data_IF_878582582684
#
_entry.id   IF_878582582684
#
_cell.length_a   1.000
_cell.length_b   1.000
_cell.length_c   1.000
_cell.angle_alpha   90.00
_cell.angle_beta   90.00
_cell.angle_gamma   90.00
#
_symmetry.space_group_name_H-M   'P 1'
#
loop_
_entity.id
_entity.type
_entity.pdbx_description
1 polymer ?
#
# COMPACT_ATOMS: atom_id res chain seq x y z
N UNK A 1 7.10 21.51 70.00
CA UNK A 1 8.04 21.42 69.40
C UNK A 1 7.33 20.96 67.81
N UNK A 2 7.38 22.01 67.49
CA UNK A 2 6.31 21.42 65.65
C UNK A 2 7.39 21.46 64.59
N UNK A 3 7.61 19.85 63.83
CA UNK A 3 8.68 20.07 62.52
C UNK A 3 7.80 19.64 61.78
N UNK A 4 6.78 20.61 61.00
CA UNK A 4 6.15 20.01 59.64
C UNK A 4 7.34 20.17 58.28
N UNK A 5 7.42 18.46 57.71
CA UNK A 5 8.24 18.46 56.77
C UNK A 5 7.21 18.84 55.57
N UNK A 6 7.48 19.90 54.82
CA UNK A 6 6.36 20.43 53.45
C UNK A 6 7.40 19.51 52.61
N UNK A 7 6.39 18.23 52.06
CA UNK A 7 6.38 17.19 50.98
C UNK A 7 6.52 18.15 49.80
N UNK A 8 7.70 18.67 48.67
CA UNK A 8 7.49 18.99 47.74
C UNK A 8 7.49 18.05 46.91
N UNK A 9 6.08 17.87 46.39
CA UNK A 9 5.94 17.44 45.17
C UNK A 9 6.56 17.63 43.94
N UNK A 10 7.63 17.03 43.55
CA UNK A 10 8.39 17.35 42.31
C UNK A 10 7.74 16.76 41.19
N UNK A 11 6.77 17.32 40.64
CA UNK A 11 6.15 17.24 39.56
C UNK A 11 7.57 17.20 38.63
N UNK A 12 7.13 15.60 37.75
CA UNK A 12 8.98 15.71 36.94
C UNK A 12 7.88 16.64 35.40
N UNK A 13 8.97 17.50 35.44
CA UNK A 13 8.47 18.10 34.34
C UNK A 13 9.00 16.97 33.08
N UNK A 14 8.11 16.63 32.32
CA UNK A 14 8.16 15.38 31.18
C UNK A 14 8.88 16.54 29.93
N UNK A 15 10.16 16.81 30.10
CA UNK A 15 10.73 17.52 28.89
C UNK A 15 10.53 16.59 27.75
N UNK A 16 10.00 17.14 26.89
CA UNK A 16 9.64 15.83 25.49
C UNK A 16 11.12 15.72 24.88
N UNK A 17 11.49 14.48 24.73
CA UNK A 17 12.31 13.89 24.21
C UNK A 17 12.35 15.11 22.63
N UNK A 18 13.73 15.81 22.46
CA UNK A 18 14.12 16.29 20.96
C UNK A 18 13.72 15.51 19.50
N UNK A 19 12.63 14.83 20.03
CA UNK A 19 12.14 14.07 18.40
C UNK A 19 11.22 14.97 17.55
N UNK A 20 11.46 15.40 16.14
CA UNK A 20 10.96 16.14 15.48
C UNK A 20 9.61 15.99 15.61
N UNK A 21 9.19 14.28 15.88
CA UNK A 21 7.47 14.57 15.81
C UNK A 21 6.94 14.49 17.16
N UNK A 22 7.86 15.31 18.09
CA UNK A 22 6.63 15.60 19.32
C UNK A 22 5.62 15.99 18.89
N UNK A 23 5.03 15.86 20.44
CA UNK A 23 3.38 16.39 20.96
C UNK A 23 3.56 18.02 20.39
N UNK A 24 4.47 18.83 20.80
CA UNK A 24 4.88 20.39 20.81
C UNK A 24 4.88 20.33 19.40
N UNK A 25 5.58 19.99 18.04
CA UNK A 25 5.32 19.61 16.95
C UNK A 25 4.11 19.73 16.21
N UNK A 26 3.76 18.22 16.95
CA UNK A 26 2.50 18.00 16.25
C UNK A 26 1.33 19.14 15.98
N UNK A 27 1.23 19.47 17.59
CA UNK A 27 0.52 20.55 17.68
C UNK A 27 0.71 22.06 16.84
N UNK A 28 1.82 22.42 16.56
CA UNK A 28 2.40 23.66 15.95
C UNK A 28 1.79 23.72 14.57
N UNK A 29 1.91 22.21 14.15
CA UNK A 29 1.39 21.94 12.31
C UNK A 29 -0.11 22.09 12.72
N UNK A 30 -0.53 21.27 13.00
CA UNK A 30 -2.31 21.27 13.40
C UNK A 30 -3.31 22.02 12.72
N UNK A 31 -2.69 23.48 12.59
CA UNK A 31 -3.83 24.59 12.01
C UNK A 31 -3.69 24.43 10.57
N UNK A 32 -2.43 23.69 9.84
CA UNK A 32 -2.27 23.44 8.81
C UNK A 32 -2.80 22.42 8.02
N UNK A 33 -3.13 21.28 8.72
CA UNK A 33 -4.10 19.86 8.22
C UNK A 33 -5.21 19.95 8.30
N UNK A 34 -5.55 21.20 9.08
CA UNK A 34 -7.07 21.59 9.15
C UNK A 34 -7.90 21.89 7.63
N UNK A 35 -6.92 22.03 7.02
CA UNK A 35 -7.63 22.70 5.39
C UNK A 35 -7.82 20.98 5.18
N UNK A 36 -7.47 20.37 4.94
CA UNK A 36 -8.13 18.84 5.07
C UNK A 36 -8.94 18.17 5.67
N UNK A 37 -9.64 19.05 6.47
CA UNK A 37 -10.08 18.12 7.80
C UNK A 37 -11.85 17.73 7.03
N UNK A 38 -11.95 16.30 7.35
CA UNK A 38 -13.01 15.74 6.75
C UNK A 38 -12.74 15.08 5.15
N UNK A 39 -11.32 15.02 4.70
CA UNK A 39 -11.52 14.76 3.19
C UNK A 39 -10.04 12.95 3.91
N UNK A 40 -9.95 12.88 4.82
CA UNK A 40 -9.66 11.70 5.17
C UNK A 40 -10.01 10.52 6.04
N UNK A 41 -10.22 9.16 5.13
CA UNK A 41 -11.05 8.34 5.59
C UNK A 41 -10.03 7.05 6.06
N UNK A 42 -10.50 6.21 6.95
CA UNK A 42 -10.05 4.67 7.45
C UNK A 42 -10.73 3.35 6.53
N UNK A 43 -9.79 2.88 5.45
CA UNK A 43 -10.29 1.36 4.90
C UNK A 43 -9.99 0.44 5.77
N UNK A 44 -11.21 -0.46 5.68
CA UNK A 44 -11.13 -2.15 6.04
C UNK A 44 -11.23 -2.50 4.55
N UNK A 45 -10.80 -3.63 5.33
CA UNK A 45 -10.87 -4.94 4.05
C UNK A 45 -11.36 -6.08 5.36
N UNK A 46 -11.98 -6.86 5.30
CA UNK A 46 -12.56 -7.54 6.53
C UNK A 46 -12.71 -6.47 7.52
N UNK A 47 -12.33 -6.93 8.84
CA UNK A 47 -12.34 -6.59 10.02
C UNK A 47 -10.81 -5.70 10.53
N UNK A 48 -10.04 -5.66 9.61
CA UNK A 48 -8.59 -5.13 9.89
C UNK A 48 -8.56 -3.63 9.10
N UNK A 49 -8.17 -2.39 9.57
CA UNK A 49 -7.47 -1.14 9.21
C UNK A 49 -6.11 -1.99 8.07
N UNK A 50 -6.07 -1.21 7.11
CA UNK A 50 -5.05 -1.77 5.82
C UNK A 50 -4.73 -0.60 5.09
N UNK A 51 -5.39 0.47 5.13
CA UNK A 51 -5.12 1.99 4.42
C UNK A 51 -5.67 3.09 4.96
N UNK A 52 -5.10 3.83 4.66
CA UNK A 52 -6.05 5.70 4.85
C UNK A 52 -6.28 5.67 3.45
N UNK A 53 -7.83 6.36 3.35
CA UNK A 53 -8.40 6.95 1.84
C UNK A 53 -8.07 8.31 2.13
N UNK A 54 -8.25 9.02 1.01
CA UNK A 54 -8.81 10.62 0.39
C UNK A 54 -9.55 10.30 -0.13
N UNK A 55 -10.49 11.42 0.07
CA UNK A 55 -12.07 11.67 -0.66
C UNK A 55 -11.31 12.62 -1.76
N UNK A 56 -12.20 12.74 -2.74
CA UNK A 56 -11.68 12.81 -3.92
C UNK A 56 -13.16 13.70 -4.35
N UNK A 57 -14.07 12.83 -4.56
CA UNK A 57 -15.57 13.68 -5.02
C UNK A 57 -16.16 13.68 -3.95
N UNK A 58 -17.04 14.60 -4.41
CA UNK A 58 -18.89 14.85 -2.95
C UNK A 58 -19.50 13.83 -2.90
N UNK A 59 -19.70 13.10 -4.13
CA UNK A 59 -21.01 11.89 -4.43
C UNK A 59 -20.05 10.34 -3.95
N UNK A 60 -19.07 10.74 -3.38
CA UNK A 60 -18.52 9.32 -2.41
C UNK A 60 -17.20 8.54 -2.90
N UNK A 61 -16.77 9.23 -3.99
CA UNK A 61 -15.26 8.70 -4.35
C UNK A 61 -13.83 8.74 -3.39
N UNK A 62 -13.64 8.07 -3.10
CA UNK A 62 -12.28 7.91 -2.55
C UNK A 62 -11.31 7.04 -3.24
N UNK A 63 -10.01 8.15 -3.12
CA UNK A 63 -8.83 7.54 -3.28
C UNK A 63 -7.36 7.02 -2.39
N UNK A 64 -7.49 5.42 -2.58
CA UNK A 64 -6.67 4.98 -1.79
C UNK A 64 -5.56 3.56 -2.59
N UNK A 65 -4.90 2.91 -1.88
CA UNK A 65 -4.05 2.01 -2.08
C UNK A 65 -5.01 0.69 -2.21
N UNK A 66 -4.24 -0.17 -3.43
CA UNK A 66 -5.09 -1.35 -3.74
C UNK A 66 -4.58 -2.09 -2.96
N UNK A 67 -2.75 -1.79 -2.85
CA UNK A 67 -2.47 -4.01 -2.77
C UNK A 67 -2.67 -4.30 -1.46
N UNK A 68 -3.44 -3.42 -0.45
CA UNK A 68 -4.19 -3.71 0.64
C UNK A 68 -5.03 -4.09 0.63
N UNK A 69 -6.11 -4.34 -0.38
CA UNK A 69 -7.24 -4.26 -0.17
C UNK A 69 -7.88 -5.49 -1.06
N UNK A 70 -7.60 -6.79 0.23
CA UNK A 70 -7.22 -8.63 0.19
C UNK A 70 -8.17 -8.85 0.59
N UNK A 71 -9.30 -8.19 1.52
CA UNK A 71 -10.53 -9.11 2.34
C UNK A 71 -11.83 -8.64 1.87
N UNK A 72 -12.39 -9.00 2.08
CA UNK A 72 -13.96 -8.68 1.84
C UNK A 72 -15.04 -8.75 3.23
N UNK A 73 -15.77 -8.10 3.61
CA UNK A 73 -16.45 -7.09 2.86
C UNK A 73 -15.06 -5.60 3.07
N UNK A 74 -15.24 -4.79 2.30
CA UNK A 74 -14.18 -3.61 2.24
C UNK A 74 -15.24 -2.56 2.72
N UNK A 75 -14.90 -1.88 3.85
CA UNK A 75 -15.82 -0.86 4.53
C UNK A 75 -14.95 0.75 4.59
N UNK A 76 -15.33 1.34 4.85
CA UNK A 76 -14.49 3.09 5.19
C UNK A 76 -15.30 3.61 6.32
N UNK A 77 -14.39 3.64 7.18
CA UNK A 77 -14.69 4.93 8.17
C UNK A 77 -14.17 6.46 7.43
N UNK A 78 -15.75 7.24 8.02
CA UNK A 78 -15.71 8.51 7.66
C UNK A 78 -14.65 9.77 8.80
N UNK A 79 -14.73 10.66 8.39
CA UNK A 79 -14.06 11.85 10.06
C UNK A 79 -15.56 11.90 10.71
N UNK A 80 -16.67 11.76 11.00
CA UNK A 80 -17.69 11.62 11.97
C UNK A 80 -17.78 10.36 12.85
N UNK A 81 -17.13 9.21 12.02
CA UNK A 81 -16.79 8.02 12.49
C UNK A 81 -17.95 6.89 11.85
N UNK A 82 -18.71 7.27 11.10
CA UNK A 82 -19.63 6.65 10.33
C UNK A 82 -18.73 5.44 9.65
N UNK A 83 -19.23 3.95 9.47
CA UNK A 83 -18.65 3.38 8.94
C UNK A 83 -19.62 3.09 7.74
N UNK A 84 -19.31 2.69 6.18
CA UNK A 84 -20.06 2.33 5.37
C UNK A 84 -19.65 0.89 4.02
N UNK A 85 -20.11 0.77 3.78
CA UNK A 85 -20.11 -0.28 2.67
C UNK A 85 -19.14 0.41 1.90
N UNK A 86 -18.22 -0.11 1.17
CA UNK A 86 -17.60 0.30 -0.16
C UNK A 86 -17.66 -0.32 -0.85
N UNK A 87 -17.20 -0.24 -2.47
CA UNK A 87 -16.64 -1.01 -3.02
C UNK A 87 -15.34 -0.75 -4.11
N UNK A 88 -14.78 -1.17 -4.35
CA UNK A 88 -13.99 -0.87 -5.61
C UNK A 88 -14.49 -0.20 -7.02
N UNK A 89 -14.69 0.44 -7.38
CA UNK A 89 -14.70 1.28 -8.86
C UNK A 89 -14.14 1.14 -9.58
N UNK A 90 -12.80 1.61 -9.76
CA UNK A 90 -11.61 1.24 -10.61
C UNK A 90 -10.13 1.28 -9.77
N UNK A 91 -9.51 0.87 -10.64
CA UNK A 91 -7.90 0.49 -10.26
C UNK A 91 -6.74 0.98 -11.31
N UNK A 92 -5.80 1.00 -10.94
CA UNK A 92 -4.49 1.43 -11.46
C UNK A 92 -3.38 0.61 -11.17
N UNK A 93 -3.07 -0.60 -11.85
CA UNK A 93 -2.84 -1.60 -11.22
C UNK A 93 -0.59 -1.41 -11.27
N UNK A 94 -0.60 -0.17 -12.17
CA UNK A 94 0.83 0.36 -12.36
C UNK A 94 1.35 1.14 -11.45
N UNK A 95 0.26 2.23 -10.33
CA UNK A 95 0.55 2.97 -9.16
C UNK A 95 -0.51 2.21 -7.97
N UNK A 96 -0.75 1.24 -7.75
CA UNK A 96 -1.25 0.95 -6.79
C UNK A 96 -2.73 1.68 -6.23
N UNK A 97 -3.21 1.96 -6.89
CA UNK A 97 -4.60 3.01 -6.93
C UNK A 97 -5.52 2.39 -6.98
N UNK A 98 -6.31 2.33 -5.75
CA UNK A 98 -7.58 2.53 -6.04
C UNK A 98 -8.78 3.08 -5.77
N UNK A 99 -9.55 3.42 -7.04
CA UNK A 99 -10.56 3.91 -6.30
C UNK A 99 -12.37 3.30 -5.62
N UNK A 100 -12.52 3.78 -4.53
CA UNK A 100 -13.14 3.42 -3.89
C UNK A 100 -15.04 4.16 -4.07
N UNK A 101 -15.93 3.29 -3.82
CA UNK A 101 -17.04 3.92 -3.66
C UNK A 101 -17.78 3.54 -3.14
N UNK A 102 -18.34 4.78 -1.95
CA UNK A 102 -19.78 4.61 -1.04
C UNK A 102 -20.64 5.31 -1.25
N UNK A 103 -21.52 4.66 -0.62
CA UNK A 103 -22.88 5.13 -0.64
C UNK A 103 -24.30 5.78 0.50
N UNK A 104 -24.41 6.30 0.81
CA UNK A 104 -25.38 6.90 1.99
C UNK A 104 -25.55 8.37 2.34
N UNK A 105 -26.09 8.87 3.07
CA UNK A 105 -26.13 10.25 2.99
C UNK A 105 -24.75 10.30 3.59
N UNK A 106 -24.27 11.42 2.42
CA UNK A 106 -22.83 11.65 2.21
C UNK A 106 -22.90 13.33 2.56
N UNK A 107 -22.05 13.88 3.84
CA UNK A 107 -21.51 15.25 3.62
C UNK A 107 -19.90 15.10 3.46
N UNK A 108 -19.61 15.01 2.29
CA UNK A 108 -18.34 14.54 1.98
C UNK A 108 -17.01 15.77 1.79
N UNK A 109 -15.94 16.35 1.68
CA UNK A 109 -15.24 17.22 1.42
C UNK A 109 -14.23 16.96 1.00
N UNK A 110 -13.78 17.22 -0.80
CA UNK A 110 -12.60 16.41 -1.39
C UNK A 110 -11.60 17.02 -1.11
N UNK A 111 -10.69 16.29 -1.00
CA UNK A 111 -9.25 17.12 -0.82
C UNK A 111 -8.65 17.74 -2.04
N UNK A 112 -8.12 19.00 -1.76
CA UNK A 112 -7.95 19.53 -3.03
C UNK A 112 -6.21 19.40 -3.22
N UNK A 113 -5.98 19.05 -4.49
CA UNK A 113 -4.14 18.73 -5.06
C UNK A 113 -3.92 19.82 -5.89
N UNK A 114 -2.47 19.89 -5.02
CA UNK A 114 -1.64 21.34 -6.11
C UNK A 114 -0.68 20.33 -6.30
N UNK A 115 -1.06 21.02 -7.70
CA UNK A 115 -0.36 20.49 -9.29
C UNK A 115 1.49 20.37 -9.35
N UNK A 116 2.13 21.45 -8.38
CA UNK A 116 4.07 21.75 -8.05
C UNK A 116 4.53 20.52 -7.57
N UNK A 117 5.21 20.30 -8.26
CA UNK A 117 6.49 19.32 -7.34
C UNK A 117 7.26 19.81 -6.34
N UNK A 118 7.23 19.47 -5.21
CA UNK A 118 7.92 19.94 -4.51
C UNK A 118 9.86 19.69 -4.40
N UNK A 119 10.43 20.58 -3.64
CA UNK A 119 12.08 20.83 -4.43
C UNK A 119 12.12 19.88 -2.75
N UNK A 120 13.43 19.11 -3.76
CA UNK A 120 14.43 18.46 -2.39
C UNK A 120 14.83 19.09 -0.90
N UNK A 121 14.68 18.88 0.00
CA UNK A 121 14.04 19.53 1.33
C UNK A 121 13.04 20.20 1.62
N UNK A 122 11.77 20.52 0.58
CA UNK A 122 11.23 20.98 1.31
C UNK A 122 10.17 19.66 2.43
N UNK A 123 9.59 20.66 3.23
CA UNK A 123 9.23 20.24 4.12
C UNK A 123 7.62 19.51 3.95
N UNK A 124 7.36 18.55 4.36
CA UNK A 124 6.13 17.86 3.58
C UNK A 124 5.15 17.16 5.34
N UNK A 125 4.21 16.80 4.99
CA UNK A 125 3.30 16.60 6.49
C UNK A 125 2.33 15.50 5.94
N UNK A 126 2.81 14.16 6.45
CA UNK A 126 1.87 13.09 6.37
C UNK A 126 0.02 13.42 7.16
N UNK A 127 -0.79 13.15 6.45
CA UNK A 127 -1.83 13.53 7.42
C UNK A 127 -3.20 12.14 7.50
N UNK A 128 -3.16 11.99 8.98
CA UNK A 128 -4.44 11.06 9.11
C UNK A 128 -5.54 11.84 9.53
N UNK A 129 -6.59 10.75 10.17
CA UNK A 129 -8.11 10.89 10.27
C UNK A 129 -8.15 12.13 11.27
N UNK A 130 -9.36 13.12 11.05
CA UNK A 130 -9.66 13.84 11.48
C UNK A 130 -8.29 15.25 12.06
N UNK A 131 -7.79 15.21 10.91
CA UNK A 131 -6.63 16.84 10.59
C UNK A 131 -5.79 16.33 11.41
N UNK A 132 -5.15 14.75 12.04
CA UNK A 132 -4.45 14.32 12.75
C UNK A 132 -3.26 14.13 12.18
N UNK A 133 -2.05 15.20 12.24
CA UNK A 133 -0.90 15.04 11.70
C UNK A 133 -0.25 13.92 12.16
N UNK A 134 -0.18 12.84 10.96
CA UNK A 134 1.07 11.44 11.28
C UNK A 134 2.75 11.72 11.88
N UNK A 135 2.96 12.71 10.53
CA UNK A 135 4.37 13.45 10.72
C UNK A 135 5.02 14.60 9.78
N UNK A 136 6.09 14.99 10.35
CA UNK A 136 6.43 15.86 9.69
C UNK A 136 7.19 15.79 9.14
N UNK A 137 8.03 15.67 7.34
CA UNK A 137 9.27 15.41 6.67
C UNK A 137 9.65 16.16 5.97
N UNK A 138 11.02 15.53 5.26
CA UNK A 138 10.95 16.63 3.88
C UNK A 138 11.28 15.60 3.13
N UNK A 139 11.57 16.00 1.44
CA UNK A 139 11.60 15.39 0.51
C UNK A 139 12.96 15.14 0.06
N UNK A 140 13.10 14.11 0.14
CA UNK A 140 14.74 12.99 0.05
C UNK A 140 15.50 13.45 -1.28
N UNK A 141 14.40 12.76 -2.92
CA UNK A 141 14.83 12.92 -3.49
C UNK A 141 13.79 13.18 -4.98
N UNK A 142 13.82 13.76 -5.73
CA UNK A 142 12.90 13.79 -7.06
C UNK A 142 12.06 13.07 -7.87
N UNK A 143 11.02 12.92 -7.69
CA UNK A 143 10.23 12.22 -8.71
C UNK A 143 10.93 11.05 -9.55
N UNK A 144 10.96 9.73 -9.36
CA UNK A 144 11.62 8.82 -9.89
C UNK A 144 10.81 7.52 -9.65
N UNK A 145 10.99 6.59 -11.47
CA UNK A 145 10.13 5.34 -10.92
C UNK A 145 11.12 4.28 -10.29
N UNK A 146 10.33 4.01 -9.74
CA UNK A 146 10.58 2.41 -9.02
C UNK A 146 10.53 0.95 -9.63
N UNK A 147 11.42 0.55 -10.04
CA UNK A 147 11.48 -0.69 -10.64
C UNK A 147 10.91 -2.01 -10.55
N UNK A 148 9.96 -2.61 -10.61
CA UNK A 148 9.49 -3.95 -9.59
C UNK A 148 10.40 -5.52 -10.36
N UNK A 149 10.66 -5.97 -9.65
CA UNK A 149 11.30 -7.53 -10.11
C UNK A 149 10.09 -8.51 -9.67
N UNK A 150 9.22 -8.67 -9.95
CA UNK A 150 8.14 -9.54 -9.10
C UNK A 150 8.16 -10.82 -9.71
N UNK A 151 8.36 -11.77 -8.41
CA UNK A 151 8.80 -13.22 -8.74
C UNK A 151 7.56 -14.20 -7.90
N UNK A 152 7.45 -15.30 -8.66
CA UNK A 152 7.07 -16.11 -7.43
C UNK A 152 7.50 -16.64 -6.93
N UNK A 153 8.56 -17.48 -7.07
CA UNK A 153 9.51 -17.53 -6.59
C UNK A 153 10.01 -19.73 -6.97
N UNK A 154 9.54 -19.33 -8.11
CA UNK A 154 9.96 -21.10 -9.04
C UNK A 154 11.24 -21.10 -9.98
N UNK A 155 11.62 -22.29 -9.84
CA UNK A 155 12.25 -22.27 -10.98
C UNK A 155 12.04 -23.14 -12.03
N UNK A 156 11.62 -22.80 -12.86
CA UNK A 156 10.69 -23.61 -14.49
C UNK A 156 11.96 -23.71 -14.84
N UNK A 157 11.47 -25.32 -15.62
CA UNK A 157 12.14 -26.13 -17.08
C UNK A 157 10.76 -26.52 -17.88
N UNK A 158 11.48 -27.18 -19.05
CA UNK A 158 10.63 -27.82 -19.63
C UNK A 158 10.19 -29.00 -19.62
N UNK A 159 8.33 -29.66 -19.59
CA UNK A 159 8.41 -30.89 -19.66
C UNK A 159 8.67 -31.25 -21.18
N UNK A 160 8.29 -32.77 -21.54
CA UNK A 160 8.57 -33.79 -22.78
C UNK A 160 7.71 -32.73 -24.10
N UNK A 161 7.02 -31.93 -23.41
CA UNK A 161 5.88 -30.89 -24.26
C UNK A 161 6.49 -29.49 -24.68
N UNK A 162 7.32 -29.16 -23.83
CA UNK A 162 7.52 -27.45 -23.80
C UNK A 162 6.01 -26.53 -22.58
N UNK A 163 5.85 -27.35 -21.74
CA UNK A 163 4.42 -26.86 -20.89
C UNK A 163 6.00 -26.55 -19.70
N UNK A 164 5.64 -25.79 -18.77
CA UNK A 164 6.22 -25.22 -17.64
C UNK A 164 6.28 -26.20 -16.75
N UNK A 165 7.18 -26.90 -16.38
CA UNK A 165 7.40 -27.83 -15.06
C UNK A 165 8.24 -26.54 -14.24
N UNK A 166 7.84 -27.15 -12.71
CA UNK A 166 8.61 -26.30 -11.72
C UNK A 166 9.39 -27.38 -11.32
N UNK A 167 10.91 -27.32 -11.70
CA UNK A 167 12.31 -27.75 -11.29
C UNK A 167 12.55 -27.73 -9.45
N UNK A 168 12.24 -26.50 -9.32
CA UNK A 168 12.45 -26.25 -7.83
C UNK A 168 11.45 -24.74 -7.46
N UNK A 169 11.90 -24.56 -5.89
CA UNK A 169 10.86 -23.61 -5.42
C UNK A 169 12.20 -23.00 -3.94
N UNK A 170 11.91 -21.72 -4.34
CA UNK A 170 12.80 -20.88 -3.03
C UNK A 170 12.06 -21.02 -1.92
N UNK A 171 13.10 -20.82 -0.97
CA UNK A 171 12.48 -20.55 0.17
C UNK A 171 11.92 -19.40 0.08
N UNK A 172 11.49 -19.29 1.21
CA UNK A 172 10.21 -17.99 1.82
C UNK A 172 9.56 -17.45 0.56
N UNK A 173 9.18 -18.15 -0.51
CA UNK A 173 8.64 -17.93 -1.20
C UNK A 173 7.07 -17.55 -1.29
N UNK A 174 6.36 -17.03 -2.49
CA UNK A 174 5.03 -16.95 -2.71
C UNK A 174 4.88 -18.52 -3.32
N UNK A 175 5.70 -19.50 -3.78
CA UNK A 175 5.28 -20.06 -4.24
C UNK A 175 5.54 -21.16 -3.00
N UNK A 176 6.43 -21.40 -2.14
CA UNK A 176 5.93 -21.91 -1.18
C UNK A 176 5.34 -22.05 -0.31
N UNK A 177 4.62 -20.59 -0.06
CA UNK A 177 3.77 -20.77 0.56
C UNK A 177 2.56 -21.20 0.60
N UNK A 178 2.41 -21.56 -1.08
CA UNK A 178 1.26 -21.82 -1.74
C UNK A 178 1.29 -23.29 -1.97
N UNK A 179 2.40 -23.72 -1.42
CA UNK A 179 2.75 -25.49 -1.05
C UNK A 179 2.78 -25.86 -2.86
N UNK A 180 3.51 -25.23 -3.62
CA UNK A 180 4.17 -25.71 -5.01
C UNK A 180 5.50 -26.90 -4.44
N UNK A 181 5.72 -27.66 -5.46
CA UNK A 181 6.36 -28.79 -5.42
C UNK A 181 7.14 -29.01 -6.32
N UNK A 182 8.65 -29.05 -6.34
CA UNK A 182 9.26 -29.85 -7.63
C UNK A 182 8.28 -31.10 -8.79
N UNK A 183 7.73 -31.04 -9.84
CA UNK A 183 7.43 -31.95 -10.96
C UNK A 183 5.94 -30.81 -10.90
N UNK A 184 5.56 -30.35 -10.53
CA UNK A 184 4.39 -29.25 -10.37
C UNK A 184 4.14 -28.99 -11.76
N UNK A 185 3.25 -29.08 -12.78
CA UNK A 185 3.04 -28.66 -14.45
C UNK A 185 2.33 -27.33 -13.96
N UNK A 186 2.33 -26.12 -14.55
CA UNK A 186 1.47 -25.03 -14.41
C UNK A 186 0.67 -25.24 -15.73
N UNK A 187 -0.89 -25.14 -16.02
CA UNK A 187 -1.57 -25.28 -16.39
C UNK A 187 -2.47 -24.39 -16.65
N UNK A 188 -2.73 -23.44 -15.81
CA UNK A 188 -3.52 -21.92 -16.37
C UNK A 188 -2.98 -21.27 -15.23
N UNK A 189 -2.74 -20.02 -15.41
CA UNK A 189 -2.78 -18.97 -14.53
C UNK A 189 -4.04 -17.75 -14.43
N UNK A 190 -4.60 -17.55 -13.66
CA UNK A 190 -5.66 -17.04 -13.52
C UNK A 190 -6.70 -17.36 -14.45
N UNK A 191 -7.02 -18.51 -14.75
CA UNK A 191 -8.02 -19.50 -15.40
C UNK A 191 -7.71 -19.48 -16.92
N UNK A 192 -6.80 -18.65 -17.30
CA UNK A 192 -6.11 -18.67 -18.49
C UNK A 192 -4.80 -19.65 -19.12
N UNK A 193 -5.55 -20.49 -19.46
CA UNK A 193 -4.14 -21.72 -20.29
C UNK A 193 -2.94 -21.29 -20.41
N UNK A 194 -1.95 -22.17 -20.32
CA UNK A 194 -1.06 -21.83 -20.68
C UNK A 194 -0.23 -22.82 -21.22
N UNK A 195 0.51 -22.64 -22.20
CA UNK A 195 1.12 -23.81 -22.67
C UNK A 195 2.33 -24.33 -23.70
N UNK A 196 2.93 -22.81 -23.15
CA UNK A 196 4.47 -23.07 -22.77
C UNK A 196 5.27 -22.39 -21.54
N UNK A 197 6.43 -22.78 -21.14
CA UNK A 197 7.19 -22.45 -20.14
C UNK A 197 7.50 -20.45 -20.58
N UNK A 198 7.44 -20.14 -21.40
CA UNK A 198 8.04 -19.05 -22.05
C UNK A 198 6.57 -17.79 -21.35
N UNK A 199 5.42 -18.14 -21.80
CA UNK A 199 3.70 -17.36 -21.27
C UNK A 199 3.81 -17.87 -20.17
N UNK A 200 4.26 -18.58 -19.37
CA UNK A 200 3.57 -18.57 -17.96
C UNK A 200 5.11 -17.37 -17.55
N UNK A 201 6.41 -17.46 -17.58
CA UNK A 201 6.99 -16.83 -17.30
C UNK A 201 7.33 -15.25 -17.49
N UNK A 202 6.08 -14.58 -18.83
CA UNK A 202 5.90 -13.40 -19.41
C UNK A 202 4.73 -13.17 -18.39
N UNK A 203 3.73 -13.73 -18.26
CA UNK A 203 2.78 -13.66 -17.63
C UNK A 203 2.93 -13.33 -16.27
N UNK A 204 3.60 -14.14 -15.40
CA UNK A 204 4.36 -14.11 -14.03
C UNK A 204 5.30 -12.34 -13.60
N UNK A 205 6.04 -12.55 -15.04
CA UNK A 205 6.83 -11.16 -14.96
C UNK A 205 6.19 -10.00 -14.97
N UNK A 206 5.18 -9.75 -15.62
CA UNK A 206 4.20 -9.00 -15.78
C UNK A 206 3.09 -8.57 -14.31
N UNK A 207 3.18 -9.42 -13.35
CA UNK A 207 2.35 -8.91 -12.39
C UNK A 207 3.44 -8.48 -11.61
N UNK A 208 2.42 -7.47 -10.03
CA UNK A 208 3.42 -6.46 -9.63
C UNK A 208 3.37 -7.22 -7.59
N UNK A 209 4.63 -6.70 -7.22
CA UNK A 209 4.84 -7.62 -6.05
C UNK A 209 3.43 -6.90 -5.01
N UNK A 210 2.92 -8.05 -4.27
CA UNK A 210 1.34 -7.86 -3.60
C UNK A 210 0.65 -8.82 -4.39
N UNK A 211 0.30 -9.02 -5.55
CA UNK A 211 -0.62 -9.68 -6.32
C UNK A 211 -0.90 -10.90 -5.99
N UNK A 212 -2.04 -11.43 -5.81
CA UNK A 212 -2.25 -12.64 -5.78
C UNK A 212 -2.21 -12.92 -7.03
N UNK A 213 -1.97 -14.48 -7.41
CA UNK A 213 -2.02 -15.40 -8.51
C UNK A 213 -2.95 -16.72 -8.70
N UNK A 214 -3.72 -16.95 -9.25
CA UNK A 214 -4.09 -18.32 -8.90
C UNK A 214 -3.67 -18.96 -9.94
N UNK A 215 -3.18 -19.85 -10.23
CA UNK A 215 -1.98 -20.97 -10.62
C UNK A 215 -3.46 -22.07 -10.26
N UNK A 216 -3.23 -22.99 -11.71
CA UNK A 216 -3.92 -24.04 -12.00
C UNK A 216 -2.69 -24.94 -12.35
N UNK A 217 -2.31 -25.97 -11.12
CA UNK A 217 -1.47 -27.07 -11.58
C UNK A 217 -1.97 -28.30 -11.71
N UNK A 218 -1.47 -29.34 -12.12
CA UNK A 218 -1.04 -30.91 -12.77
C UNK A 218 0.08 -31.86 -11.72
N UNK A 219 -0.44 -32.11 -10.83
CA UNK A 219 0.59 -32.73 -9.93
C UNK A 219 0.39 -34.41 -9.84
N UNK A 220 1.52 -35.23 -10.15
CA UNK A 220 1.58 -36.99 -9.85
C UNK A 220 1.77 -37.11 -9.28
N UNK A 221 0.97 -38.18 -8.51
CA UNK A 221 1.14 -39.01 -6.64
C UNK A 221 2.58 -39.57 -7.21
N UNK A 222 2.36 -40.28 -5.84
CA UNK A 222 3.70 -41.51 -6.22
C UNK A 222 3.04 -42.55 -7.06
N UNK A 223 1.64 -42.94 -7.56
CA UNK A 223 1.27 -44.05 -8.53
C UNK A 223 0.91 -43.32 -9.61
N UNK A 224 1.79 -42.16 -10.30
CA UNK A 224 1.70 -41.43 -11.35
C UNK A 224 0.40 -41.36 -11.73
N UNK A 225 -0.46 -41.33 -10.90
CA UNK A 225 -1.63 -40.25 -11.27
C UNK A 225 -1.71 -38.93 -11.33
N UNK A 226 -2.06 -38.63 -12.70
CA UNK A 226 -2.15 -36.66 -12.52
C UNK A 226 -3.22 -36.24 -11.70
N UNK A 227 -3.52 -35.09 -11.03
CA UNK A 227 -4.32 -34.66 -10.07
C UNK A 227 -4.55 -33.09 -10.94
N UNK A 228 -5.34 -32.42 -11.31
CA UNK A 228 -5.45 -30.80 -11.07
C UNK A 228 -5.92 -29.85 -10.13
N UNK A 229 -5.59 -29.31 -9.95
CA UNK A 229 -5.68 -28.64 -8.71
C UNK A 229 -5.33 -27.01 -8.33
N UNK A 230 -6.40 -26.14 -7.98
CA UNK A 230 -5.50 -24.65 -8.14
C UNK A 230 -5.29 -24.46 -6.79
N UNK A 231 -3.79 -23.38 -6.87
CA UNK A 231 -3.54 -23.26 -5.46
C UNK A 231 -3.08 -21.30 -6.26
N UNK A 232 -3.54 -20.48 -5.08
CA UNK A 232 -3.41 -19.16 -4.80
C UNK A 232 -2.08 -18.78 -4.07
N UNK A 233 -1.38 -18.57 -5.15
CA UNK A 233 -0.17 -17.67 -4.75
C UNK A 233 0.28 -16.49 -4.85
N UNK A 234 1.54 -15.83 -4.18
CA UNK A 234 1.76 -14.01 -3.97
C UNK A 234 2.91 -14.11 -4.66
N UNK A 235 2.86 -13.00 -5.75
CA UNK A 235 4.01 -12.30 -6.00
C UNK A 235 4.80 -11.27 -5.28
N UNK A 236 5.92 -11.63 -4.66
CA UNK A 236 6.72 -11.23 -4.00
C UNK A 236 8.00 -10.54 -4.97
N UNK A 237 8.71 -9.51 -4.27
CA UNK A 237 9.63 -8.46 -4.47
C UNK A 237 11.00 -9.34 -4.07
N UNK A 238 11.81 -9.43 -5.63
CA UNK A 238 12.52 -10.32 -5.53
C UNK A 238 13.88 -9.44 -3.95
N UNK A 239 14.14 -8.04 -4.32
CA UNK A 239 15.29 -7.46 -3.08
C UNK A 239 14.53 -7.89 -2.06
N UNK A 240 12.89 -7.82 -2.05
CA UNK A 240 12.92 -8.38 -0.27
C UNK A 240 13.21 -9.83 -0.09
N UNK A 241 12.79 -10.94 -0.96
CA UNK A 241 13.23 -11.85 -0.63
C UNK A 241 14.51 -12.11 -0.54
N UNK A 242 15.35 -11.39 -0.64
CA UNK A 242 16.96 -11.54 -0.27
C UNK A 242 17.48 -10.34 1.12
N UNK A 243 16.72 -10.45 1.51
CA UNK A 243 16.67 -9.69 2.74
C UNK A 243 17.30 -10.46 3.87
N UNK A 244 18.45 -9.66 4.36
CA UNK A 244 18.30 -10.97 5.77
C UNK A 244 17.37 -10.61 7.23
N UNK A 245 17.00 -11.44 8.00
CA UNK A 245 16.33 -11.34 9.04
C UNK A 245 16.53 -10.09 10.15
N UNK A 246 17.65 -9.80 10.11
CA UNK A 246 18.28 -8.72 10.35
C UNK A 246 17.95 -7.01 10.00
N UNK A 247 17.99 -7.53 8.90
CA UNK A 247 17.66 -6.31 7.98
C UNK A 247 16.10 -5.97 8.16
N UNK A 248 15.20 -7.02 7.82
CA UNK A 248 13.97 -7.28 8.18
C UNK A 248 13.36 -6.53 9.50
N UNK A 249 14.08 -7.02 10.71
CA UNK A 249 14.18 -6.27 11.86
C UNK A 249 14.45 -5.21 11.85
N UNK A 250 15.64 -4.44 11.45
CA UNK A 250 15.58 -3.05 11.33
C UNK A 250 14.95 -2.36 10.98
N UNK A 251 14.03 -2.76 9.58
CA UNK A 251 13.11 -2.12 8.71
C UNK A 251 11.87 -1.83 9.39
N UNK A 252 11.66 -2.46 10.10
CA UNK A 252 10.36 -2.73 11.00
C UNK A 252 8.96 -3.26 9.79
N UNK A 253 7.39 -2.66 10.54
CA UNK A 253 6.83 -3.21 9.34
C UNK A 253 6.63 -2.22 7.82
N UNK A 254 6.89 -3.34 6.72
CA UNK A 254 6.32 -2.68 5.51
C UNK A 254 5.12 -2.57 4.87
N UNK A 255 5.07 -2.17 3.50
CA UNK A 255 3.43 -2.38 3.26
C UNK A 255 3.66 -3.87 2.12
N UNK A 256 3.08 -4.23 1.55
CA UNK A 256 3.47 -5.57 0.55
C UNK A 256 3.70 -5.64 -0.66
N UNK A 257 3.31 -3.99 -0.75
CA UNK A 257 4.19 -3.60 -2.47
C UNK A 257 5.08 -2.16 -2.09
N UNK A 258 6.24 -2.08 -2.63
CA UNK A 258 7.29 -1.59 -2.51
C UNK A 258 7.60 -1.00 -3.49
N UNK A 259 7.55 -1.44 -4.60
CA UNK A 259 8.28 -1.30 -5.85
C UNK A 259 6.89 -1.31 -7.48
N UNK A 260 7.57 -0.55 -8.82
CA UNK A 260 6.68 -1.30 -9.36
C UNK A 260 5.83 0.45 -9.71
N UNK A 261 6.47 1.34 -9.56
CA UNK A 261 5.61 2.52 -8.90
C UNK A 261 6.32 3.31 -10.43
N UNK A 262 5.76 4.07 -11.18
CA UNK A 262 5.89 5.28 -12.15
C UNK A 262 7.06 5.97 -12.07
N UNK A 263 6.05 6.92 -10.50
CA UNK A 263 7.07 7.71 -10.42
C UNK A 263 6.67 8.11 -8.61
N UNK A 264 7.63 8.25 -7.66
CA UNK A 264 7.58 8.28 -6.75
C UNK A 264 8.43 9.22 -6.11
N UNK A 265 8.05 10.49 -4.82
CA UNK A 265 8.33 11.23 -3.82
C UNK A 265 9.15 10.50 -2.76
N UNK A 266 10.37 10.50 -2.51
CA UNK A 266 10.81 9.92 -1.28
C UNK A 266 10.66 11.02 -0.17
N UNK A 267 10.07 10.80 1.02
CA UNK A 267 10.47 11.32 1.96
C UNK A 267 10.51 10.70 3.02
N UNK A 268 10.67 11.04 4.74
CA UNK A 268 11.47 10.49 5.35
C UNK A 268 10.41 10.75 6.67
N UNK A 269 8.92 11.29 6.29
CA UNK A 269 7.73 10.65 7.29
C UNK A 269 7.38 9.10 8.20
N UNK A 270 7.75 9.01 9.23
CA UNK A 270 7.08 7.60 9.95
C UNK A 270 5.87 7.02 9.58
N UNK A 271 5.41 6.46 8.87
CA UNK A 271 4.18 5.97 8.85
C UNK A 271 4.65 4.41 8.99
N UNK A 272 3.10 4.01 9.42
CA UNK A 272 2.68 2.74 9.79
C UNK A 272 1.90 2.24 8.32
N UNK A 273 2.27 0.34 7.53
CA UNK A 273 1.42 0.36 6.58
C UNK A 273 0.20 0.51 6.33
N UNK A 274 -0.33 0.69 7.18
CA UNK A 274 -2.16 1.14 7.37
C UNK A 274 -2.47 2.44 7.57
N UNK A 275 -1.49 3.20 7.42
CA UNK A 275 -1.12 4.76 7.34
C UNK A 275 -1.20 5.01 5.88
N UNK A 276 -0.60 4.52 5.30
CA UNK A 276 -0.58 4.14 3.52
C UNK A 276 -1.61 4.18 2.80
N UNK A 277 -2.01 4.93 1.53
CA UNK A 277 -3.01 5.58 1.41
C UNK A 277 -3.70 6.88 1.34
N UNK A 278 -3.04 7.14 2.58
CA UNK A 278 -3.54 8.70 3.27
C UNK A 278 -2.81 9.81 2.17
N UNK A 279 -3.12 11.34 2.28
CA UNK A 279 -2.56 12.50 1.51
C UNK A 279 -0.88 12.67 2.17
N UNK A 280 -0.48 12.98 1.28
CA UNK A 280 0.81 13.96 1.41
C UNK A 280 0.77 15.64 1.28
N UNK A 281 0.71 16.19 2.32
CA UNK A 281 0.68 18.16 2.03
C UNK A 281 2.27 18.46 1.88
N UNK A 282 2.32 19.82 1.87
CA UNK A 282 3.00 21.09 1.58
C UNK A 282 2.65 21.85 2.97
N UNK A 283 3.58 22.55 3.32
CA UNK A 283 3.14 23.59 4.39
C UNK A 283 2.06 24.82 4.19
N UNK A 284 1.65 24.73 2.96
CA UNK A 284 0.78 25.64 2.61
C UNK A 284 -0.80 24.69 2.73
N UNK A 285 -0.54 23.29 3.23
CA UNK A 285 -1.84 22.51 3.39
C UNK A 285 -2.43 22.63 1.91
N UNK A 286 -1.90 22.63 0.59
CA UNK A 286 -2.08 21.82 -0.32
C UNK A 286 -2.09 19.99 -0.56
N UNK A 287 -2.76 19.49 -0.74
CA UNK A 287 -2.10 17.65 -0.91
C UNK A 287 -1.68 17.98 -2.50
N UNK A 288 0.15 17.62 -2.19
CA UNK A 288 1.17 17.13 -2.99
C UNK A 288 0.98 15.68 -3.88
N UNK A 289 0.13 14.64 -2.78
CA UNK A 289 1.46 12.72 -3.00
C UNK A 289 -0.30 12.77 -1.96
N UNK A 290 0.17 11.36 -2.13
CA UNK A 290 -0.57 10.42 -1.82
C UNK A 290 0.48 9.12 -0.98
N UNK A 291 1.00 9.16 0.23
CA UNK A 291 1.60 8.39 0.79
C UNK A 291 1.08 6.44 0.04
N UNK A 292 2.21 5.85 -0.43
CA UNK A 292 1.70 4.87 -1.09
C UNK A 292 2.81 3.47 -0.36
N UNK A 293 3.75 4.06 -0.03
CA UNK A 293 4.52 2.54 0.69
C UNK A 293 5.46 3.47 2.11
N UNK A 294 5.26 2.95 2.93
CA UNK A 294 6.74 2.69 3.95
C UNK A 294 7.66 1.72 3.39
N UNK A 295 8.93 2.01 3.07
CA UNK A 295 9.64 1.04 2.04
C UNK A 295 10.93 0.78 3.06
N UNK A 296 11.11 1.67 3.77
CA UNK A 296 12.19 1.33 5.30
C UNK A 296 12.04 1.85 6.02
N UNK A 297 13.08 1.39 6.90
CA UNK A 297 12.94 2.44 8.33
C UNK A 297 12.71 4.14 7.99
N UNK A 298 13.73 4.73 7.50
CA UNK A 298 13.19 6.25 7.16
C UNK A 298 13.01 6.49 5.41
N UNK A 299 12.11 5.40 5.08
CA UNK A 299 11.91 5.69 3.79
C UNK A 299 10.91 4.91 3.43
N UNK A 300 9.75 6.51 3.20
CA UNK A 300 8.61 6.20 3.05
C UNK A 300 8.11 6.92 1.32
N UNK A 301 7.57 6.38 0.45
CA UNK A 301 7.31 7.00 -0.83
C UNK A 301 5.73 7.62 -0.86
N UNK A 302 5.67 8.56 -2.03
CA UNK A 302 4.36 8.94 -2.15
C UNK A 302 4.61 9.30 -3.86
N UNK A 303 3.00 8.91 -4.33
CA UNK A 303 3.40 9.20 -5.45
C UNK A 303 2.20 10.62 -5.65
N UNK A 304 3.30 11.34 -6.82
CA UNK A 304 3.04 12.91 -6.76
C UNK A 304 2.12 13.08 -7.19
N UNK A 305 1.07 14.54 -7.15
CA UNK A 305 0.21 14.87 -7.66
C UNK A 305 -0.24 15.38 -9.20
N UNK A 306 0.81 15.69 -9.31
CA UNK A 306 1.18 14.90 -10.93
C UNK A 306 0.85 14.32 -11.33
N UNK A 307 1.40 13.37 -11.15
CA UNK A 307 0.78 11.89 -11.82
C UNK A 307 -0.96 11.14 -11.03
N UNK A 308 -0.91 11.96 -9.68
CA UNK A 308 -2.35 10.99 -9.54
C UNK A 308 -3.34 11.81 -10.20
N UNK A 309 -3.04 12.94 -10.11
CA UNK A 309 -4.69 14.03 -11.01
C UNK A 309 -5.18 13.09 -12.15
N UNK A 310 -4.09 13.18 -13.12
CA UNK A 310 -4.79 12.67 -14.12
C UNK A 310 -5.27 11.24 -14.24
N UNK A 311 -4.44 10.41 -13.26
CA UNK A 311 -5.21 8.82 -13.05
C UNK A 311 -6.41 8.82 -12.50
N UNK A 312 -6.69 9.65 -11.33
CA UNK A 312 -8.03 9.97 -10.71
C UNK A 312 -9.23 10.59 -11.61
N UNK A 313 -8.86 11.26 -12.48
CA UNK A 313 -9.55 11.86 -13.61
C UNK A 313 -9.99 10.50 -14.24
N UNK A 314 -9.47 10.10 -14.94
CA UNK A 314 -9.56 8.84 -15.60
C UNK A 314 -10.11 8.12 -15.37
N UNK A 315 -10.01 7.27 -13.76
CA UNK A 315 -10.77 6.77 -12.48
C UNK A 315 -12.08 7.22 -12.05
N UNK A 316 -12.33 8.47 -11.83
CA UNK A 316 -13.30 8.97 -12.23
C UNK A 316 -14.94 8.51 -12.99
N UNK A 317 -14.19 8.93 -14.50
CA UNK A 317 -14.90 8.85 -15.51
C UNK A 317 -15.11 7.41 -15.66
N UNK A 318 -14.57 6.50 -15.54
CA UNK A 318 -14.51 4.95 -15.89
C UNK A 318 -15.52 4.78 -14.79
N UNK A 319 -15.30 4.76 -13.47
CA UNK A 319 -16.37 4.68 -12.28
C UNK A 319 -17.89 4.95 -12.38
N UNK A 320 -18.27 6.02 -12.84
CA UNK A 320 -19.41 7.16 -13.31
C UNK A 320 -19.84 6.46 -14.32
N UNK A 321 -18.96 6.12 -15.42
CA UNK A 321 -19.72 4.95 -16.63
C UNK A 321 -20.20 4.24 -16.45
N UNK A 322 -19.50 2.97 -15.32
CA UNK A 322 -20.02 2.02 -14.99
C UNK A 322 -21.15 1.70 -14.29
N UNK A 323 -21.72 2.95 -13.61
CA UNK A 323 -23.03 3.24 -12.65
C UNK A 323 -24.00 3.60 -13.70
N UNK A 324 -23.88 3.57 -14.86
CA UNK A 324 -24.85 4.02 -15.67
C UNK A 324 -25.31 2.97 -16.29
#
# INVERSE_FOLDING_TARGET
MMLATKGQTVRAQFEPLPQRDNASMMNLIRPVTEKISGSVVQVYSGDRPVALGTIVAEDGFILTKRSELSGDPIRVRLSDGQLLPARVAAVRRSNDLAMLRVEGDLNLRPAKFGGEIPRVASFVISVGRKSNPIGLGVIGAKPRPISHQGRLGVLLQDDRTGRAMVRGVFPDSGAEAAGLKKGDLIVAINGRKERSRLGVIETLRGMFPGESVRLTISRDDEAENSTTMDVDASIRDLNVMQESESDARVNGPRNVRLSGFDQVMQHDTVLDPDECGGPLMDSKGNVIGINIARAGRVVSYALPASLIIPEMVSMLSEARSASR
#
